data_IF_875458493630
#
_entry.id   IF_875458493630
#
_cell.length_a   1.000
_cell.length_b   1.000
_cell.length_c   1.000
_cell.angle_alpha   90.00
_cell.angle_beta   90.00
_cell.angle_gamma   90.00
#
_symmetry.space_group_name_H-M   'P 1'
#
loop_
_entity.id
_entity.type
_entity.pdbx_description
1 polymer ?
#
# COMPACT_ATOMS: atom_id res chain seq x y z
N UNK A 1 -0.72 26.80 -22.28
CA UNK A 1 0.09 26.50 -23.08
C UNK A 1 0.39 27.61 -24.21
N UNK A 2 1.50 27.81 -24.67
CA UNK A 2 2.00 29.37 -25.03
C UNK A 2 1.96 28.50 -26.71
N UNK A 3 1.31 29.17 -27.74
CA UNK A 3 1.66 29.15 -29.54
C UNK A 3 2.81 28.40 -29.90
N UNK A 4 3.97 27.89 -29.47
CA UNK A 4 5.25 27.01 -29.69
C UNK A 4 4.70 25.61 -29.54
N UNK A 5 3.46 25.08 -29.06
CA UNK A 5 3.10 23.78 -29.36
C UNK A 5 2.14 23.38 -30.23
N UNK A 6 1.68 24.14 -30.63
CA UNK A 6 0.83 24.23 -32.01
C UNK A 6 1.41 23.35 -33.56
N UNK A 7 2.76 23.82 -33.59
CA UNK A 7 3.37 23.00 -34.99
C UNK A 7 3.94 21.93 -33.87
N UNK A 8 4.55 21.42 -33.24
CA UNK A 8 4.66 20.46 -32.58
C UNK A 8 3.92 19.07 -33.07
N UNK A 9 4.51 17.62 -33.26
CA UNK A 9 4.01 16.49 -33.58
C UNK A 9 3.38 15.69 -32.36
N UNK A 10 1.99 15.94 -32.08
CA UNK A 10 1.25 15.25 -30.65
C UNK A 10 1.26 14.15 -30.75
N UNK A 11 0.73 13.36 -29.81
CA UNK A 11 -0.01 12.22 -29.76
C UNK A 11 -1.04 12.44 -28.52
N UNK A 12 -2.14 11.82 -28.65
CA UNK A 12 -2.96 12.10 -28.14
C UNK A 12 -3.95 10.72 -27.24
N UNK A 13 -3.08 10.19 -26.03
CA UNK A 13 -3.68 9.12 -24.99
C UNK A 13 -4.63 9.70 -24.21
N UNK A 14 -5.76 8.54 -24.61
CA UNK A 14 -6.73 9.07 -24.09
C UNK A 14 -7.02 8.34 -22.39
N UNK A 15 -7.98 9.10 -21.11
CA UNK A 15 -7.76 8.80 -20.13
C UNK A 15 -9.26 8.95 -19.98
N UNK A 16 -8.76 8.50 -18.52
CA UNK A 16 -10.53 8.74 -17.75
C UNK A 16 -10.52 10.08 -16.99
N UNK A 17 -11.75 11.00 -17.70
CA UNK A 17 -11.64 12.26 -17.40
C UNK A 17 -12.42 12.19 -15.80
N UNK A 18 -12.05 12.79 -14.76
CA UNK A 18 -12.63 13.30 -13.80
C UNK A 18 -14.27 13.52 -13.30
N UNK A 19 -14.82 14.63 -14.42
CA UNK A 19 -16.26 14.09 -14.76
C UNK A 19 -17.00 13.28 -14.11
N UNK A 20 -16.45 12.01 -14.57
CA UNK A 20 -17.11 10.43 -14.60
C UNK A 20 -16.39 9.96 -13.56
N UNK A 21 -15.32 9.92 -13.32
CA UNK A 21 -14.38 8.88 -12.44
C UNK A 21 -14.92 9.59 -10.62
N UNK A 22 -14.79 10.84 -11.02
CA UNK A 22 -14.90 11.69 -9.12
C UNK A 22 -16.28 11.52 -8.98
N UNK A 23 -17.30 11.51 -9.99
CA UNK A 23 -18.69 11.20 -9.77
C UNK A 23 -18.77 9.88 -9.36
N UNK A 24 -18.42 9.01 -10.02
CA UNK A 24 -18.52 7.40 -9.96
C UNK A 24 -18.04 7.16 -8.66
N UNK A 25 -17.10 7.56 -7.97
CA UNK A 25 -16.10 7.06 -6.93
C UNK A 25 -17.01 7.64 -5.74
N UNK A 26 -17.91 9.38 -6.23
CA UNK A 26 -18.40 9.71 -4.82
C UNK A 26 -19.66 8.91 -4.51
N UNK A 27 -19.85 7.71 -5.65
CA UNK A 27 -21.61 7.40 -5.78
C UNK A 27 -22.41 7.91 -6.25
N UNK A 28 -22.08 8.91 -7.35
CA UNK A 28 -23.41 9.56 -7.93
C UNK A 28 -22.72 9.60 -9.41
N UNK A 29 -23.75 8.35 -9.93
CA UNK A 29 -23.73 8.21 -11.68
C UNK A 29 -23.94 9.59 -12.33
N UNK A 30 -23.35 10.15 -13.35
CA UNK A 30 -23.88 11.26 -14.50
C UNK A 30 -25.46 10.79 -14.92
N UNK A 31 -25.57 9.34 -15.15
CA UNK A 31 -26.48 9.38 -15.75
C UNK A 31 -27.33 8.08 -14.84
N UNK A 32 -28.64 7.94 -14.80
CA UNK A 32 -29.33 6.73 -14.16
C UNK A 32 -30.52 6.58 -14.86
N UNK A 33 -31.22 5.54 -15.12
CA UNK A 33 -32.78 5.13 -15.61
C UNK A 33 -33.45 5.59 -14.86
N UNK A 34 -34.31 6.22 -15.47
CA UNK A 34 -35.50 6.72 -14.50
C UNK A 34 -35.44 7.88 -13.91
N UNK A 35 -33.76 8.17 -13.83
CA UNK A 35 -33.52 9.88 -12.73
C UNK A 35 -32.52 10.49 -13.77
N UNK A 36 -31.73 10.15 -14.58
CA UNK A 36 -31.17 11.38 -15.70
C UNK A 36 -30.71 10.53 -16.68
N UNK A 37 -30.92 11.00 -18.13
CA UNK A 37 -30.60 10.90 -19.19
C UNK A 37 -29.69 11.29 -20.35
N UNK A 38 -29.51 12.79 -19.57
CA UNK A 38 -28.68 13.16 -20.34
C UNK A 38 -27.63 13.90 -19.11
N UNK A 39 -26.51 14.32 -19.92
CA UNK A 39 -25.38 15.33 -19.03
C UNK A 39 -24.41 16.30 -19.73
N UNK A 40 -24.07 17.23 -19.09
CA UNK A 40 -23.35 17.56 -19.77
C UNK A 40 -21.89 18.52 -19.02
N UNK A 41 -20.74 18.18 -19.37
CA UNK A 41 -19.35 18.46 -18.55
C UNK A 41 -19.30 20.28 -18.91
N UNK A 42 -18.97 21.16 -17.65
CA UNK A 42 -18.98 22.64 -18.37
C UNK A 42 -18.02 22.84 -17.81
N UNK A 43 -16.82 23.87 -18.23
CA UNK A 43 -15.79 24.38 -17.88
C UNK A 43 -16.46 25.83 -16.92
N UNK A 44 -16.34 26.07 -15.76
CA UNK A 44 -16.77 26.47 -14.58
C UNK A 44 -15.71 28.11 -14.80
N UNK A 45 -14.75 27.89 -15.34
CA UNK A 45 -14.18 29.13 -15.59
C UNK A 45 -13.71 29.51 -16.47
N UNK A 46 -14.26 30.31 -17.05
CA UNK A 46 -14.18 30.87 -18.19
C UNK A 46 -13.25 32.54 -18.45
N UNK A 47 -12.46 32.72 -19.52
CA UNK A 47 -11.51 33.51 -19.51
C UNK A 47 -12.27 35.14 -19.16
N UNK A 48 -11.24 35.40 -17.75
CA UNK A 48 -12.38 36.94 -17.24
C UNK A 48 -12.07 37.85 -18.17
N UNK A 49 -11.27 38.08 -19.74
CA UNK A 49 -11.30 38.94 -20.33
C UNK A 49 -12.38 38.95 -21.29
N UNK A 50 -12.91 37.89 -21.42
CA UNK A 50 -14.07 37.73 -22.57
C UNK A 50 -15.26 38.56 -21.92
N UNK A 51 -15.68 39.82 -22.18
CA UNK A 51 -17.35 40.27 -22.15
C UNK A 51 -18.35 39.72 -21.46
N UNK A 52 -18.18 38.88 -22.40
CA UNK A 52 -19.65 37.83 -22.12
C UNK A 52 -19.36 36.34 -22.13
N UNK A 53 -20.49 35.78 -21.07
CA UNK A 53 -19.99 34.02 -21.12
C UNK A 53 -20.80 33.67 -22.35
N UNK A 54 -19.82 32.89 -22.72
CA UNK A 54 -19.92 32.11 -24.28
C UNK A 54 -21.21 30.98 -23.90
N UNK A 55 -21.27 30.63 -22.29
CA UNK A 55 -22.07 29.36 -21.48
C UNK A 55 -23.49 29.80 -22.27
N UNK A 56 -24.95 28.64 -22.85
CA UNK A 56 -25.73 28.50 -22.90
C UNK A 56 -26.25 28.12 -22.05
N UNK A 57 -27.09 29.25 -20.77
CA UNK A 57 -27.21 28.94 -19.11
C UNK A 57 -28.85 28.75 -19.41
N UNK A 58 -29.26 29.31 -20.52
CA UNK A 58 -30.97 28.92 -20.32
C UNK A 58 -30.93 26.86 -21.00
N UNK A 59 -30.02 26.87 -22.17
CA UNK A 59 -30.07 25.62 -22.30
C UNK A 59 -29.95 24.34 -21.29
N UNK A 60 -28.65 24.47 -20.49
CA UNK A 60 -28.20 23.97 -19.40
C UNK A 60 -29.35 23.98 -18.65
N UNK A 61 -29.52 25.12 -18.01
CA UNK A 61 -30.95 25.04 -16.74
C UNK A 61 -31.97 24.09 -16.89
N UNK A 62 -32.63 23.72 -18.43
CA UNK A 62 -33.44 23.59 -18.40
C UNK A 62 -33.65 21.91 -19.43
N UNK A 63 -32.68 22.02 -20.44
CA UNK A 63 -32.89 20.62 -21.22
C UNK A 63 -31.66 19.47 -20.75
N UNK A 64 -31.01 19.40 -19.67
CA UNK A 64 -29.73 18.77 -19.50
C UNK A 64 -30.08 18.33 -18.06
N UNK A 65 -30.12 16.83 -17.70
CA UNK A 65 -30.52 16.35 -16.28
C UNK A 65 -29.11 16.96 -15.34
N UNK A 66 -28.26 16.30 -15.78
CA UNK A 66 -27.11 16.49 -14.73
C UNK A 66 -25.79 17.15 -15.67
N UNK A 67 -25.33 18.18 -14.64
CA UNK A 67 -24.19 19.21 -14.87
C UNK A 67 -23.43 19.47 -13.83
N UNK A 68 -22.16 18.62 -14.71
CA UNK A 68 -20.60 18.63 -14.26
C UNK A 68 -19.94 19.91 -14.54
N UNK A 69 -19.59 20.58 -13.66
CA UNK A 69 -18.63 21.78 -14.01
C UNK A 69 -17.26 21.60 -13.31
N UNK A 70 -16.53 21.62 -13.84
CA UNK A 70 -14.67 21.61 -13.64
C UNK A 70 -14.47 23.22 -13.83
N UNK A 71 -13.38 22.88 -13.00
CA UNK A 71 -12.57 24.54 -12.35
C UNK A 71 -13.68 25.67 -11.64
N UNK A 72 -14.89 25.04 -11.37
CA UNK A 72 -15.57 25.63 -10.67
C UNK A 72 -15.89 26.46 -9.52
N UNK A 73 -15.22 25.66 -8.65
CA UNK A 73 -15.33 26.07 -7.13
C UNK A 73 -15.30 27.38 -6.67
N UNK A 74 -14.28 28.19 -7.00
CA UNK A 74 -14.39 29.56 -7.22
C UNK A 74 -15.73 30.17 -7.75
N UNK A 75 -16.10 29.50 -8.71
CA UNK A 75 -17.44 30.43 -9.41
C UNK A 75 -18.97 30.04 -9.03
N UNK A 76 -18.72 29.06 -8.14
CA UNK A 76 -20.66 27.96 -7.66
C UNK A 76 -21.33 29.44 -7.17
N UNK A 77 -20.77 30.76 -6.27
CA UNK A 77 -21.86 31.75 -6.32
C UNK A 77 -22.45 32.18 -7.89
N UNK A 78 -21.88 32.21 -9.04
CA UNK A 78 -21.77 33.07 -10.18
C UNK A 78 -22.71 31.78 -10.51
N UNK A 79 -22.25 30.55 -11.04
CA UNK A 79 -23.13 29.25 -11.25
C UNK A 79 -24.51 29.19 -10.88
N UNK A 80 -24.38 29.33 -10.01
CA UNK A 80 -25.97 28.91 -8.85
C UNK A 80 -26.38 30.02 -8.99
N UNK A 81 -26.39 31.34 -9.04
CA UNK A 81 -27.14 32.31 -9.52
C UNK A 81 -27.62 31.93 -11.04
N UNK A 82 -26.88 32.18 -12.19
CA UNK A 82 -27.12 31.48 -13.35
C UNK A 82 -28.12 30.60 -13.82
N UNK A 83 -28.01 29.76 -12.74
CA UNK A 83 -28.73 28.29 -13.07
C UNK A 83 -30.33 28.50 -12.54
N UNK A 84 -30.35 29.32 -11.81
CA UNK A 84 -31.81 29.66 -10.69
C UNK A 84 -32.04 31.18 -11.85
N UNK A 85 -31.57 31.45 -11.97
CA UNK A 85 -32.28 32.81 -13.31
C UNK A 85 -32.50 32.54 -14.50
N UNK A 86 -31.85 31.14 -14.68
CA UNK A 86 -32.49 30.58 -16.38
C UNK A 86 -33.68 29.12 -15.54
N UNK A 87 -34.39 29.04 -14.74
CA UNK A 87 -34.87 28.01 -14.52
C UNK A 87 -34.56 26.99 -13.60
N UNK A 88 -33.59 26.88 -13.06
CA UNK A 88 -33.12 25.20 -12.63
C UNK A 88 -33.81 25.82 -11.26
N UNK A 89 -34.69 25.05 -10.59
CA UNK A 89 -34.93 25.01 -8.77
C UNK A 89 -33.65 25.08 -8.12
N UNK A 90 -34.29 26.02 -7.36
CA UNK A 90 -32.90 26.27 -5.93
C UNK A 90 -32.79 24.90 -5.25
N UNK A 91 -33.66 24.13 -4.65
CA UNK A 91 -34.22 22.50 -4.48
C UNK A 91 -33.42 21.70 -5.12
N UNK A 92 -32.71 21.84 -6.64
CA UNK A 92 -32.36 21.31 -7.43
C UNK A 92 -31.14 20.22 -6.32
N UNK A 93 -30.82 18.92 -6.43
CA UNK A 93 -29.94 18.54 -5.08
C UNK A 93 -28.50 18.60 -6.51
N UNK A 94 -27.43 19.17 -5.53
CA UNK A 94 -25.90 19.15 -5.99
C UNK A 94 -25.16 18.52 -5.02
N UNK A 95 -23.94 18.48 -5.49
CA UNK A 95 -22.44 17.89 -4.91
C UNK A 95 -21.35 18.83 -5.33
N UNK A 96 -20.48 18.76 -4.12
CA UNK A 96 -19.08 19.45 -4.31
C UNK A 96 -18.36 18.20 -4.00
N UNK A 97 -17.01 17.41 -5.21
CA UNK A 97 -16.35 16.31 -4.53
C UNK A 97 -14.95 17.07 -4.71
N UNK A 98 -14.45 16.80 -3.86
CA UNK A 98 -12.62 17.47 -3.77
C UNK A 98 -12.37 15.93 -3.55
N UNK A 99 -11.10 16.20 -3.92
CA UNK A 99 -10.26 15.22 -4.39
C UNK A 99 -10.80 13.59 -4.46
N UNK A 100 -11.42 13.29 -5.33
CA UNK A 100 -12.05 12.29 -6.09
C UNK A 100 -11.12 11.02 -6.37
N UNK A 101 -11.59 10.38 -6.11
CA UNK A 101 -10.58 8.93 -6.23
C UNK A 101 -9.95 9.10 -5.12
N UNK A 102 -9.22 9.73 -4.45
CA UNK A 102 -8.41 9.56 -3.20
C UNK A 102 -8.61 9.22 -1.92
N UNK A 103 -8.11 8.47 -0.97
CA UNK A 103 -8.47 8.72 0.59
C UNK A 103 -9.30 9.48 1.21
N UNK A 104 -8.76 10.93 0.91
CA UNK A 104 -8.78 12.00 1.06
C UNK A 104 -10.03 12.67 0.81
N UNK A 105 -11.00 12.04 -0.14
CA UNK A 105 -12.09 12.43 -0.74
C UNK A 105 -13.23 13.43 0.00
N UNK A 106 -13.69 14.00 -0.15
CA UNK A 106 -14.46 14.92 0.48
C UNK A 106 -15.32 15.22 -0.77
N UNK A 107 -16.65 14.80 0.04
CA UNK A 107 -18.08 14.91 -0.25
C UNK A 107 -19.33 15.92 0.26
N UNK A 108 -19.17 16.65 -0.34
CA UNK A 108 -20.36 17.71 0.32
C UNK A 108 -21.56 17.48 -0.36
N UNK A 109 -22.60 17.14 0.23
CA UNK A 109 -23.60 17.30 -0.53
C UNK A 109 -25.01 18.34 0.11
N UNK A 110 -25.49 18.97 -0.97
CA UNK A 110 -26.11 20.42 -1.14
C UNK A 110 -27.21 20.62 -1.93
N UNK A 111 -27.81 21.50 -2.42
CA UNK A 111 -28.58 22.04 -3.46
C UNK A 111 -28.04 23.20 -4.31
N UNK A 112 -28.29 23.54 -5.12
CA UNK A 112 -28.23 24.61 -6.25
C UNK A 112 -28.48 26.13 -5.48
N UNK A 113 -29.16 26.27 -5.02
CA UNK A 113 -29.66 27.66 -3.42
C UNK A 113 -28.76 27.42 -2.32
N UNK A 114 -27.98 26.74 -2.03
CA UNK A 114 -27.78 26.68 -0.77
C UNK A 114 -26.03 26.22 -0.96
N UNK A 115 -25.70 25.81 -1.85
CA UNK A 115 -24.15 25.21 -2.40
C UNK A 115 -22.91 26.60 -2.47
N UNK A 116 -23.14 28.09 -2.33
CA UNK A 116 -22.38 28.68 -2.54
C UNK A 116 -22.23 28.67 -0.78
N UNK A 117 -23.17 28.50 0.11
CA UNK A 117 -23.06 29.12 1.53
C UNK A 117 -22.35 27.51 2.27
N UNK A 118 -22.95 26.85 1.68
CA UNK A 118 -22.77 25.68 2.07
C UNK A 118 -20.88 25.29 1.95
N UNK A 119 -20.07 25.58 0.58
CA UNK A 119 -19.14 25.12 0.21
C UNK A 119 -18.00 26.19 1.31
N UNK A 120 -18.39 27.42 1.31
CA UNK A 120 -17.57 28.32 1.64
C UNK A 120 -17.80 27.85 3.58
N UNK A 121 -18.54 27.49 4.37
CA UNK A 121 -18.85 26.99 5.85
C UNK A 121 -17.91 25.91 5.68
N UNK A 122 -17.82 25.15 4.38
CA UNK A 122 -16.87 23.70 5.06
C UNK A 122 -15.56 24.22 4.39
N UNK A 123 -15.01 25.75 3.63
CA UNK A 123 -13.57 25.81 3.97
C UNK A 123 -13.36 24.62 2.21
N UNK A 124 -14.27 24.05 0.91
CA UNK A 124 -13.81 23.42 0.55
C UNK A 124 -12.77 24.08 -0.95
N UNK A 125 -11.81 23.58 -1.23
CA UNK A 125 -11.48 24.34 -2.04
C UNK A 125 -10.89 23.65 -3.32
N UNK A 126 -10.51 24.24 -4.29
CA UNK A 126 -10.04 23.45 -5.26
C UNK A 126 -8.56 22.55 -4.91
N UNK A 127 -8.33 21.46 -5.84
CA UNK A 127 -9.33 20.81 -7.38
C UNK A 127 -10.53 20.22 -6.71
N UNK A 128 -11.79 20.79 -7.02
CA UNK A 128 -12.61 20.23 -6.32
C UNK A 128 -14.26 20.04 -8.42
N UNK A 129 -14.68 18.90 -8.30
CA UNK A 129 -16.12 18.92 -9.20
C UNK A 129 -16.86 19.53 -8.45
N UNK A 130 -17.98 20.24 -9.28
CA UNK A 130 -19.34 20.82 -8.81
C UNK A 130 -20.50 19.64 -9.81
N UNK A 131 -21.49 19.49 -9.32
CA UNK A 131 -22.60 18.41 -9.63
C UNK A 131 -23.60 19.08 -9.61
N UNK A 132 -24.59 19.07 -10.55
CA UNK A 132 -26.22 19.72 -10.49
C UNK A 132 -26.97 18.53 -11.01
N UNK A 133 -28.11 18.20 -10.19
CA UNK A 133 -28.85 17.07 -10.67
C UNK A 133 -29.33 16.25 -9.45
N UNK A 134 -30.74 15.67 -10.18
CA UNK A 134 -31.45 14.56 -9.25
C UNK A 134 -30.27 13.07 -9.33
N UNK A 135 -29.60 12.76 -9.69
CA UNK A 135 -28.60 11.56 -9.36
C UNK A 135 -27.35 11.96 -8.45
N UNK A 136 -27.50 13.15 -8.08
CA UNK A 136 -27.11 13.08 -5.89
C UNK A 136 -27.87 12.34 -5.31
N UNK A 137 -29.22 12.19 -5.40
CA UNK A 137 -29.75 11.39 -4.58
C UNK A 137 -29.37 9.96 -4.45
N UNK A 138 -29.31 10.08 -5.77
CA UNK A 138 -28.49 8.03 -6.03
C UNK A 138 -27.50 7.69 -5.05
N UNK A 139 -26.50 8.71 -4.27
CA UNK A 139 -25.34 8.72 -3.30
C UNK A 139 -25.83 8.08 -2.14
N UNK A 140 -26.94 8.14 -1.45
CA UNK A 140 -27.24 7.55 -0.36
C UNK A 140 -26.73 5.91 -0.40
N UNK A 141 -27.18 5.35 -2.20
CA UNK A 141 -27.50 3.77 -1.37
C UNK A 141 -26.18 3.58 -2.18
N UNK A 142 -25.53 4.51 -3.48
CA UNK A 142 -24.78 4.01 -4.07
C UNK A 142 -23.24 4.54 -3.90
N UNK A 143 -23.44 5.41 -2.38
CA UNK A 143 -21.43 5.25 -2.29
C UNK A 143 -20.73 4.13 -1.37
N UNK A 144 -19.94 3.46 -2.19
CA UNK A 144 -19.36 2.28 -2.17
C UNK A 144 -17.44 2.90 -1.73
N UNK A 145 -17.23 4.23 -2.41
CA UNK A 145 -16.19 3.94 -1.61
C UNK A 145 -15.22 4.77 -0.03
N UNK A 146 -16.27 5.50 -0.23
CA UNK A 146 -16.80 6.35 1.14
C UNK A 146 -16.65 5.28 2.33
N UNK A 147 -17.43 4.33 2.04
CA UNK A 147 -18.26 3.44 2.98
C UNK A 147 -16.71 2.13 3.13
N UNK A 148 -15.95 2.80 2.69
CA UNK A 148 -14.83 0.94 3.21
C UNK A 148 -14.28 1.35 3.95
N UNK A 149 -13.94 0.31 5.07
CA UNK A 149 -13.30 0.06 6.33
C UNK A 149 -12.48 1.39 6.89
N UNK A 150 -11.37 1.23 6.28
CA UNK A 150 -10.57 2.14 6.16
C UNK A 150 -9.93 3.40 5.29
N UNK A 151 -11.43 3.90 4.85
CA UNK A 151 -11.55 4.86 4.18
C UNK A 151 -11.12 6.40 5.35
N UNK A 152 -10.87 7.17 4.40
CA UNK A 152 -9.92 8.39 5.14
C UNK A 152 -8.66 8.12 6.11
N UNK A 153 -8.16 6.88 6.38
CA UNK A 153 -7.46 6.73 7.77
C UNK A 153 -6.01 6.47 7.13
N UNK A 154 -5.43 6.86 7.53
CA UNK A 154 -3.39 7.10 6.83
C UNK A 154 -2.73 6.14 7.89
N UNK A 155 -2.46 4.77 6.95
CA UNK A 155 -1.21 3.55 7.55
C UNK A 155 -0.35 3.85 7.11
N UNK A 156 0.95 3.30 8.19
CA UNK A 156 2.35 3.24 7.77
C UNK A 156 2.40 1.92 7.92
N UNK A 157 3.36 1.73 6.61
CA UNK A 157 3.54 0.40 6.25
C UNK A 157 4.90 0.35 6.03
N UNK A 158 6.12 -0.40 7.76
CA UNK A 158 7.61 0.02 7.84
C UNK A 158 7.89 -1.42 7.46
N UNK A 159 7.22 -1.96 6.20
CA UNK A 159 7.83 -3.33 5.60
C UNK A 159 8.94 -3.20 4.18
N UNK A 160 9.75 -3.61 4.23
CA UNK A 160 10.65 -4.01 2.70
C UNK A 160 9.94 -3.42 2.00
N UNK A 161 10.72 -2.63 0.70
CA UNK A 161 10.07 -2.26 -0.57
C UNK A 161 9.07 -3.39 -1.32
N UNK A 162 10.01 -4.40 -1.32
CA UNK A 162 9.87 -5.51 -1.87
C UNK A 162 8.73 -6.43 -1.93
N UNK A 163 8.49 -6.16 -0.41
CA UNK A 163 7.86 -7.02 0.41
C UNK A 163 5.64 -6.24 0.95
N UNK A 164 6.75 -4.90 0.71
CA UNK A 164 5.48 -3.76 1.37
C UNK A 164 4.24 -4.41 0.34
N UNK A 165 4.11 -4.09 -0.94
CA UNK A 165 3.55 -3.95 -2.24
C UNK A 165 2.07 -4.89 -1.96
N UNK A 166 2.13 -6.06 -0.85
CA UNK A 166 1.15 -6.99 -0.93
C UNK A 166 -0.04 -6.08 0.38
N UNK A 167 0.81 -5.77 1.65
CA UNK A 167 -0.18 -4.99 2.46
C UNK A 167 -0.35 -3.50 1.91
N UNK A 168 0.46 -3.06 1.51
CA UNK A 168 -0.12 -1.88 0.92
C UNK A 168 -1.14 -1.81 -0.21
N UNK A 169 -1.25 -2.53 -1.19
CA UNK A 169 -2.53 -3.01 -2.16
C UNK A 169 -3.63 -3.77 -1.19
N UNK A 170 -3.38 -4.09 -0.38
CA UNK A 170 -4.72 -4.25 0.44
C UNK A 170 -5.32 -3.11 1.72
N UNK A 171 -4.40 -2.61 1.90
CA UNK A 171 -5.06 -1.55 2.77
C UNK A 171 -5.35 -0.68 2.41
N UNK A 172 -4.88 -0.37 0.91
CA UNK A 172 -5.16 0.88 -0.43
C UNK A 172 -6.86 0.23 -0.88
N UNK A 173 -6.86 -0.74 -1.32
CA UNK A 173 -8.05 -1.52 -1.85
C UNK A 173 -8.96 -1.27 -0.51
N UNK A 174 -8.96 -1.02 0.59
CA UNK A 174 -9.86 -1.02 1.57
C UNK A 174 -10.24 0.40 2.17
N UNK A 175 -9.55 1.76 1.30
CA UNK A 175 -9.67 2.57 1.35
C UNK A 175 -8.81 3.48 1.90
N UNK A 176 -7.78 3.16 2.35
CA UNK A 176 -6.42 3.66 3.19
C UNK A 176 -5.22 4.65 1.77
N UNK A 177 -5.35 5.58 2.59
CA UNK A 177 -4.23 6.01 2.13
C UNK A 177 -2.73 5.67 3.48
N UNK A 178 -2.03 4.86 2.28
CA UNK A 178 -0.71 3.88 2.83
C UNK A 178 0.37 4.98 2.28
N UNK A 179 1.48 5.15 3.42
CA UNK A 179 2.90 5.89 3.98
C UNK A 179 2.96 4.48 3.49
N UNK A 180 4.66 3.96 2.68
CA UNK A 180 5.47 3.29 3.06
C UNK A 180 6.88 3.64 3.26
N UNK A 181 7.17 3.36 4.45
CA UNK A 181 7.97 3.52 5.80
C UNK A 181 9.45 2.30 5.86
N UNK A 182 9.45 1.71 4.69
CA UNK A 182 10.53 0.83 4.50
C UNK A 182 11.69 1.02 5.80
N UNK A 183 11.74 0.34 7.18
CA UNK A 183 12.83 0.47 7.87
C UNK A 183 14.18 -0.28 7.73
N UNK A 184 13.57 -0.89 6.54
CA UNK A 184 14.82 -1.78 6.84
C UNK A 184 15.06 -1.84 4.93
N UNK A 185 16.51 -2.05 4.26
CA UNK A 185 17.01 -2.33 2.98
C UNK A 185 17.46 -3.31 3.31
N UNK A 186 17.19 -4.47 2.34
CA UNK A 186 18.02 -5.70 1.86
C UNK A 186 19.23 -5.27 1.23
N UNK A 187 20.34 -5.74 1.79
CA UNK A 187 21.78 -4.61 1.23
C UNK A 187 22.50 -6.08 0.70
N UNK A 188 23.58 -5.94 -0.40
CA UNK A 188 24.40 -6.39 -0.48
C UNK A 188 25.08 -7.20 0.60
N UNK A 189 25.81 -8.07 1.31
CA UNK A 189 27.39 -8.43 1.80
C UNK A 189 28.41 -7.91 1.58
N UNK A 190 29.00 -7.42 2.63
CA UNK A 190 30.54 -6.88 2.05
C UNK A 190 31.07 -7.73 1.03
N UNK A 191 31.23 -8.95 1.45
CA UNK A 191 31.82 -9.86 -0.32
C UNK A 191 30.80 -10.72 -0.39
N UNK A 192 30.63 -11.50 -1.42
CA UNK A 192 29.96 -12.68 -2.32
C UNK A 192 30.76 -13.53 -1.87
N UNK A 193 32.18 -13.56 -1.95
CA UNK A 193 33.22 -14.57 -2.22
C UNK A 193 32.89 -16.11 -1.72
N UNK A 194 32.81 -15.79 -0.23
CA UNK A 194 32.40 -17.11 0.13
C UNK A 194 31.13 -17.71 -0.38
N UNK A 195 30.18 -17.19 -0.51
CA UNK A 195 29.05 -17.60 -1.03
C UNK A 195 28.81 -18.18 -2.95
N UNK A 196 29.66 -17.46 -3.11
CA UNK A 196 30.19 -17.68 -4.74
C UNK A 196 30.96 -19.59 -4.33
N UNK A 197 31.97 -19.35 -4.03
CA UNK A 197 33.00 -20.51 -3.36
C UNK A 197 32.20 -21.93 -2.82
N UNK A 198 30.50 -21.78 -1.94
CA UNK A 198 30.29 -22.58 -2.12
C UNK A 198 29.07 -23.06 -2.98
N UNK A 199 28.89 -22.15 -3.89
CA UNK A 199 27.92 -22.00 -4.91
C UNK A 199 28.97 -22.98 -6.44
N UNK A 200 30.07 -22.68 -6.27
CA UNK A 200 31.00 -23.39 -7.29
C UNK A 200 30.66 -24.78 -6.78
N UNK A 201 31.01 -25.46 -5.34
CA UNK A 201 31.01 -26.48 -4.74
C UNK A 201 30.01 -27.20 -4.39
N UNK A 202 28.45 -26.93 -4.88
CA UNK A 202 27.19 -26.88 -4.57
C UNK A 202 27.09 -28.69 -4.14
N UNK A 203 27.32 -29.44 -5.05
CA UNK A 203 26.98 -30.72 -5.41
C UNK A 203 27.89 -31.52 -3.98
N UNK A 204 28.88 -30.85 -3.23
CA UNK A 204 29.53 -31.38 -1.89
C UNK A 204 28.62 -31.13 -0.90
N UNK A 205 27.01 -30.52 -0.95
CA UNK A 205 26.57 -30.30 -0.06
C UNK A 205 25.24 -31.41 -0.07
N UNK A 206 25.02 -31.61 1.28
CA UNK A 206 23.59 -32.65 1.03
C UNK A 206 22.64 -32.15 1.47
N UNK A 207 22.29 -31.14 2.04
CA UNK A 207 21.55 -30.16 2.34
C UNK A 207 21.66 -28.71 2.06
N UNK A 208 20.67 -28.12 1.20
CA UNK A 208 20.91 -26.52 1.33
C UNK A 208 19.58 -25.69 2.03
N UNK A 209 19.63 -24.87 3.23
CA UNK A 209 18.89 -24.76 3.82
C UNK A 209 18.67 -23.26 3.90
N UNK A 210 17.07 -22.52 3.81
CA UNK A 210 16.83 -21.43 2.79
C UNK A 210 15.77 -20.67 4.55
N UNK A 211 16.29 -19.92 4.99
CA UNK A 211 15.58 -19.11 6.33
C UNK A 211 14.88 -18.17 6.00
N UNK A 212 14.70 -17.74 5.08
CA UNK A 212 14.10 -16.37 4.61
C UNK A 212 13.98 -16.49 2.46
N UNK A 213 12.50 -15.78 2.38
CA UNK A 213 12.35 -15.60 1.11
C UNK A 213 13.63 -14.72 0.26
N UNK A 214 14.14 -13.83 1.04
CA UNK A 214 15.30 -12.94 0.99
C UNK A 214 16.72 -13.89 0.72
N UNK A 215 16.70 -14.76 1.53
CA UNK A 215 18.02 -15.53 1.32
C UNK A 215 17.47 -16.32 -0.21
N UNK A 216 16.45 -17.18 -0.25
CA UNK A 216 16.17 -17.67 -1.57
C UNK A 216 16.74 -16.33 -2.84
N UNK A 217 16.46 -15.50 -2.56
CA UNK A 217 16.50 -14.48 -3.79
C UNK A 217 17.71 -14.07 -4.09
N UNK A 218 18.58 -14.04 -2.93
CA UNK A 218 19.80 -14.13 -3.49
C UNK A 218 21.14 -14.48 -3.51
N UNK A 219 20.69 -15.98 -2.74
CA UNK A 219 21.22 -17.31 -3.56
C UNK A 219 21.04 -17.56 -4.85
N UNK A 220 19.80 -17.51 -5.12
CA UNK A 220 19.52 -17.65 -7.02
C UNK A 220 20.07 -16.60 -7.68
N UNK A 221 20.15 -15.22 -7.32
CA UNK A 221 20.94 -14.57 -7.80
C UNK A 221 22.34 -14.75 -8.02
N UNK A 222 23.16 -15.15 -6.89
CA UNK A 222 24.57 -15.97 -7.35
C UNK A 222 24.83 -16.70 -7.99
N UNK A 223 23.59 -17.78 -8.01
CA UNK A 223 23.48 -18.98 -9.01
C UNK A 223 23.72 -18.57 -10.37
N UNK A 224 22.76 -17.82 -10.70
CA UNK A 224 22.42 -17.08 -12.15
C UNK A 224 24.17 -16.37 -12.61
N UNK A 225 24.72 -14.99 -11.11
CA UNK A 225 25.79 -14.63 -11.37
C UNK A 225 26.88 -15.78 -11.92
N UNK A 226 27.17 -16.75 -11.52
CA UNK A 226 27.82 -17.95 -12.03
C UNK A 226 27.70 -18.80 -13.10
N UNK A 227 26.65 -18.23 -13.49
CA UNK A 227 26.22 -18.84 -15.24
C UNK A 227 25.57 -20.52 -15.16
N UNK A 228 24.97 -20.65 -13.78
CA UNK A 228 24.70 -21.93 -13.15
C UNK A 228 22.94 -21.18 -12.93
N UNK A 229 22.11 -22.38 -13.07
CA UNK A 229 20.96 -22.29 -12.77
C UNK A 229 20.55 -23.70 -11.72
N UNK A 230 19.14 -23.88 -11.68
CA UNK A 230 18.35 -24.64 -10.91
C UNK A 230 18.62 -25.94 -10.90
N UNK A 231 19.26 -26.34 -12.32
CA UNK A 231 19.90 -27.87 -12.51
C UNK A 231 21.36 -28.26 -11.89
N UNK A 232 21.90 -27.02 -11.32
CA UNK A 232 23.04 -27.33 -10.69
C UNK A 232 22.55 -27.90 -8.96
N UNK A 233 22.03 -27.63 -8.86
CA UNK A 233 20.91 -28.00 -7.43
C UNK A 233 20.52 -30.08 -7.33
N UNK A 234 20.76 -30.47 -8.70
CA UNK A 234 20.86 -32.03 -8.78
C UNK A 234 21.55 -32.75 -7.63
N UNK A 235 20.67 -33.59 -6.83
CA UNK A 235 21.56 -34.39 -5.74
C UNK A 235 21.46 -33.47 -4.49
N UNK A 236 21.15 -32.22 -4.81
CA UNK A 236 21.03 -31.54 -3.18
C UNK A 236 19.61 -31.33 -2.53
N UNK A 237 19.60 -31.79 -1.54
CA UNK A 237 17.98 -31.47 -0.90
C UNK A 237 18.10 -30.22 -0.41
N UNK A 238 16.61 -29.67 -0.51
CA UNK A 238 16.45 -28.33 -0.42
C UNK A 238 15.50 -28.49 0.91
N UNK A 239 15.59 -28.06 2.01
CA UNK A 239 15.00 -27.23 3.48
C UNK A 239 14.61 -25.55 3.64
N UNK A 240 13.17 -25.50 3.31
CA UNK A 240 12.86 -24.09 3.42
C UNK A 240 12.35 -24.14 4.87
N UNK A 241 12.15 -22.97 5.65
CA UNK A 241 12.09 -22.98 7.24
C UNK A 241 10.48 -22.81 7.35
N UNK A 242 9.81 -22.37 5.82
CA UNK A 242 7.81 -22.34 5.95
C UNK A 242 7.69 -21.60 4.67
N UNK A 243 6.29 -21.91 4.61
CA UNK A 243 5.48 -21.69 3.06
C UNK A 243 6.10 -20.25 2.99
N UNK A 244 6.42 -19.28 3.13
CA UNK A 244 6.70 -18.19 2.87
C UNK A 244 7.93 -18.26 2.23
N UNK A 245 9.18 -18.79 2.22
CA UNK A 245 10.42 -19.28 1.58
C UNK A 245 10.46 -20.52 0.92
N UNK A 246 9.06 -21.08 1.01
CA UNK A 246 8.89 -22.83 0.12
C UNK A 246 8.58 -21.80 -1.34
N UNK A 247 7.35 -20.55 -1.01
CA UNK A 247 6.46 -20.35 -2.03
C UNK A 247 7.86 -19.65 -3.37
N UNK A 248 8.78 -18.97 -2.52
CA UNK A 248 9.87 -18.18 -3.03
C UNK A 248 10.41 -19.19 -4.23
N UNK A 249 11.22 -20.15 -3.22
CA UNK A 249 11.88 -21.24 -4.38
C UNK A 249 10.94 -22.16 -5.24
N UNK A 250 9.81 -22.20 -5.29
CA UNK A 250 8.88 -22.14 -6.38
C UNK A 250 8.78 -21.75 -7.44
N UNK A 251 8.84 -20.05 -7.22
CA UNK A 251 8.93 -19.05 -8.14
C UNK A 251 10.02 -19.19 -8.97
N UNK A 252 11.28 -19.71 -7.88
CA UNK A 252 12.57 -20.06 -8.99
C UNK A 252 12.86 -21.67 -9.27
N UNK A 253 11.26 -22.09 -9.37
CA UNK A 253 11.39 -23.29 -10.25
C UNK A 253 11.72 -24.69 -9.67
N UNK A 254 12.28 -24.61 -8.39
CA UNK A 254 12.47 -25.14 -7.31
C UNK A 254 11.66 -25.90 -6.20
N UNK A 255 10.95 -26.95 -6.05
CA UNK A 255 10.11 -27.53 -4.89
C UNK A 255 11.11 -27.82 -3.53
N UNK A 256 10.71 -27.63 -2.19
CA UNK A 256 11.63 -27.72 -1.39
C UNK A 256 11.18 -29.20 -1.00
N UNK A 257 12.01 -30.13 -0.40
CA UNK A 257 11.72 -31.52 0.02
C UNK A 257 11.44 -31.73 1.40
N UNK A 258 11.86 -30.38 2.00
CA UNK A 258 11.33 -30.26 3.57
C UNK A 258 11.15 -29.43 4.38
N UNK A 259 9.62 -28.53 4.31
CA UNK A 259 8.76 -27.90 5.15
C UNK A 259 8.42 -27.73 6.35
N UNK A 260 8.48 -27.52 7.71
CA UNK A 260 8.29 -27.84 8.59
C UNK A 260 6.48 -27.49 8.91
N UNK A 261 5.79 -27.65 9.97
CA UNK A 261 4.13 -27.18 10.24
C UNK A 261 4.79 -26.15 10.71
N UNK A 262 5.46 -25.79 11.79
CA UNK A 262 5.48 -24.31 12.06
C UNK A 262 6.98 -23.53 11.62
N UNK A 263 6.52 -22.37 11.33
CA UNK A 263 7.87 -21.90 10.76
C UNK A 263 8.90 -21.23 11.85
N UNK A 264 9.38 -22.07 12.51
CA UNK A 264 10.64 -21.86 13.63
C UNK A 264 11.99 -22.93 13.33
N UNK A 265 12.67 -21.77 13.72
CA UNK A 265 14.54 -22.73 13.58
C UNK A 265 14.38 -24.02 14.08
N UNK A 266 14.24 -24.57 15.20
CA UNK A 266 13.89 -25.16 15.89
C UNK A 266 13.57 -26.35 15.42
N UNK A 267 12.00 -25.90 14.78
CA UNK A 267 11.46 -27.61 14.38
C UNK A 267 12.22 -27.51 13.02
N UNK A 268 12.64 -26.83 12.25
CA UNK A 268 13.13 -27.10 11.02
C UNK A 268 14.59 -27.84 11.09
N UNK A 269 15.40 -27.34 12.46
CA UNK A 269 16.40 -28.46 12.98
C UNK A 269 15.51 -30.15 13.40
N UNK A 270 14.68 -30.16 14.14
CA UNK A 270 14.17 -31.10 14.19
C UNK A 270 13.50 -32.04 12.86
N UNK A 271 12.90 -31.54 12.38
CA UNK A 271 12.69 -32.29 10.65
C UNK A 271 13.56 -32.44 10.16
N UNK A 272 14.89 -31.73 10.46
CA UNK A 272 16.35 -32.36 9.34
C UNK A 272 16.78 -33.51 10.24
N UNK A 273 17.17 -34.06 11.66
CA UNK A 273 17.52 -34.57 12.79
C UNK A 273 17.48 -36.25 12.03
N UNK A 274 16.57 -36.80 11.73
CA UNK A 274 15.84 -38.04 11.56
C UNK A 274 16.87 -38.26 9.92
N UNK A 275 17.25 -37.32 9.19
CA UNK A 275 17.73 -37.26 7.53
C UNK A 275 19.15 -36.73 7.69
N UNK A 276 19.51 -36.95 8.65
CA UNK A 276 21.06 -36.26 8.41
C UNK A 276 21.93 -37.17 9.15
N UNK A 277 23.11 -37.65 8.75
CA UNK A 277 23.95 -38.16 9.12
C UNK A 277 25.71 -37.75 9.31
N UNK A 278 26.12 -37.70 10.03
CA UNK A 278 27.66 -37.38 10.47
C UNK A 278 28.29 -37.21 9.85
N UNK A 279 28.23 -35.19 9.85
CA UNK A 279 29.38 -35.55 8.63
C UNK A 279 28.92 -34.70 7.29
N UNK A 280 27.57 -35.22 7.19
CA UNK A 280 26.76 -34.31 5.80
C UNK A 280 26.97 -32.62 6.36
N UNK A 281 27.26 -32.00 5.05
CA UNK A 281 27.54 -30.72 4.70
C UNK A 281 25.92 -30.46 4.40
N UNK A 282 25.62 -29.33 5.44
CA UNK A 282 24.83 -28.60 4.99
C UNK A 282 24.90 -26.98 4.58
N UNK A 283 24.67 -26.16 3.69
CA UNK A 283 24.80 -24.74 3.06
C UNK A 283 23.43 -24.27 3.66
N UNK A 284 23.75 -23.30 4.42
CA UNK A 284 23.22 -22.09 5.18
C UNK A 284 23.07 -20.66 4.51
N UNK A 285 22.66 -20.26 3.83
CA UNK A 285 22.98 -19.13 2.85
C UNK A 285 21.79 -17.89 3.70
N UNK A 286 22.16 -17.04 4.41
CA UNK A 286 21.33 -16.51 5.48
C UNK A 286 21.79 -15.12 5.58
N UNK A 287 20.58 -14.17 6.62
CA UNK A 287 20.99 -12.80 6.76
C UNK A 287 22.65 -12.52 7.72
N UNK A 288 23.23 -11.59 7.71
CA UNK A 288 24.54 -11.34 8.58
C UNK A 288 24.05 -11.63 10.08
N UNK A 289 22.91 -10.57 10.16
CA UNK A 289 22.45 -10.81 11.51
C UNK A 289 20.79 -11.60 11.68
N UNK A 290 21.45 -13.11 12.38
CA UNK A 290 20.17 -13.83 12.30
C UNK A 290 20.42 -15.04 13.81
N UNK A 291 19.24 -15.62 14.31
CA UNK A 291 19.45 -16.59 15.26
C UNK A 291 20.88 -18.11 15.28
N UNK A 292 21.89 -18.03 15.77
CA UNK A 292 22.36 -19.50 15.68
C UNK A 292 21.71 -20.47 16.16
N UNK A 293 20.47 -20.98 16.70
CA UNK A 293 20.21 -22.04 16.99
C UNK A 293 19.93 -22.82 16.48
N UNK A 294 19.54 -22.87 14.38
CA UNK A 294 19.47 -23.71 13.84
C UNK A 294 21.32 -24.32 13.53
N UNK A 295 21.87 -23.52 13.12
CA UNK A 295 23.24 -23.79 13.09
C UNK A 295 24.02 -24.99 14.03
N UNK A 296 23.92 -24.02 15.42
CA UNK A 296 23.73 -24.75 16.57
C UNK A 296 23.58 -26.09 16.70
N UNK A 297 22.36 -26.23 17.13
CA UNK A 297 21.59 -27.64 16.43
C UNK A 297 22.11 -28.33 15.64
N UNK A 298 22.06 -28.09 13.97
CA UNK A 298 22.72 -28.94 13.23
C UNK A 298 24.20 -29.77 13.44
N UNK A 299 24.98 -28.54 13.83
CA UNK A 299 26.67 -28.93 14.54
C UNK A 299 26.38 -29.92 15.63
N UNK A 300 25.31 -29.69 16.21
CA UNK A 300 25.30 -31.06 17.50
C UNK A 300 24.79 -32.06 17.28
N UNK A 301 23.86 -32.00 15.88
CA UNK A 301 23.60 -33.38 15.91
C UNK A 301 24.98 -34.37 14.48
N UNK A 302 26.07 -33.43 14.64
CA UNK A 302 27.22 -34.11 13.70
C UNK A 302 27.15 -33.92 12.09
N UNK A 303 26.60 -32.55 12.40
CA UNK A 303 26.71 -32.17 10.47
C UNK A 303 27.27 -30.85 10.31
N UNK A 304 28.17 -31.22 9.26
CA UNK A 304 29.25 -29.97 9.08
C UNK A 304 28.03 -28.77 8.21
N UNK A 305 27.69 -27.66 9.56
CA UNK A 305 26.99 -26.49 8.72
C UNK A 305 28.00 -25.45 8.82
N UNK A 306 27.84 -25.08 7.12
CA UNK A 306 28.21 -23.61 6.52
C UNK A 306 27.24 -22.80 6.61
N UNK A 307 27.70 -21.94 7.41
CA UNK A 307 26.54 -20.61 7.45
C UNK A 307 27.44 -19.33 6.45
N UNK A 308 26.61 -18.53 5.64
CA UNK A 308 27.25 -18.03 4.83
C UNK A 308 26.18 -16.66 4.48
N UNK A 309 26.70 -15.37 5.32
CA UNK A 309 25.68 -14.04 4.87
C UNK A 309 25.87 -14.28 3.31
N UNK A 310 24.46 -14.17 3.13
CA UNK A 310 23.95 -13.92 1.78
C UNK A 310 23.37 -12.98 1.26
N UNK A 311 23.12 -11.81 2.11
CA UNK A 311 22.39 -10.75 2.61
C UNK A 311 22.73 -9.94 3.49
N UNK A 312 22.55 -8.75 3.84
CA UNK A 312 22.90 -7.65 4.92
C UNK A 312 21.22 -6.90 5.02
N UNK A 313 21.04 -6.75 6.77
CA UNK A 313 19.72 -5.90 6.46
C UNK A 313 19.89 -4.69 7.04
N UNK A 314 20.45 -3.44 6.32
CA UNK A 314 20.26 -1.63 6.56
C UNK A 314 18.86 -1.28 6.70
N UNK A 315 19.51 -0.56 8.11
CA UNK A 315 17.92 0.68 8.26
C UNK A 315 18.23 1.87 7.75
N UNK A 316 17.57 1.82 6.68
CA UNK A 316 17.08 3.14 5.73
C UNK A 316 15.54 3.00 5.84
N UNK A 317 15.24 4.51 5.71
CA UNK A 317 13.67 4.91 5.19
C UNK A 317 14.41 5.96 4.08
N UNK A 318 13.73 5.68 3.13
CA UNK A 318 13.30 6.04 1.82
C UNK A 318 12.39 7.53 1.68
N UNK A 319 11.29 7.28 2.89
CA UNK A 319 10.47 8.64 2.67
C UNK A 319 10.73 9.18 4.09
N UNK A 320 11.97 9.02 4.78
CA UNK A 320 11.88 9.84 6.32
C UNK A 320 11.00 11.04 6.28
N UNK A 321 11.64 11.61 5.51
CA UNK A 321 10.78 13.22 5.41
C UNK A 321 9.56 13.39 5.50
N UNK A 322 8.81 12.48 3.86
CA UNK A 322 7.45 12.40 4.34
C UNK A 322 6.92 11.94 5.74
N UNK A 323 7.25 10.74 6.41
CA UNK A 323 7.35 10.10 7.38
C UNK A 323 6.72 11.22 8.58
N UNK A 324 8.26 11.57 8.82
CA UNK A 324 8.48 12.70 9.92
C UNK A 324 6.99 13.62 9.63
N UNK A 325 7.22 14.37 8.55
CA UNK A 325 5.62 15.27 8.58
C UNK A 325 4.73 14.76 8.85
N UNK A 326 4.16 13.44 8.41
CA UNK A 326 2.83 13.29 8.65
C UNK A 326 2.93 12.77 10.09
N UNK A 327 3.85 12.13 10.73
CA UNK A 327 3.64 12.20 12.39
C UNK A 327 3.42 13.42 13.20
N UNK A 328 4.51 14.28 12.78
CA UNK A 328 4.62 15.55 13.03
C UNK A 328 3.03 16.35 12.82
N UNK A 329 2.13 16.34 12.29
CA UNK A 329 1.17 17.11 11.54
C UNK A 329 -0.11 15.95 12.00
N UNK A 330 0.17 15.12 12.68
CA UNK A 330 -0.81 13.76 13.32
C UNK A 330 -1.52 13.38 12.43
N UNK A 331 -1.21 13.56 11.28
CA UNK A 331 -1.68 12.81 10.12
C UNK A 331 -2.06 11.42 9.84
N UNK A 332 -1.30 10.52 11.00
CA UNK A 332 -0.85 9.10 10.93
C UNK A 332 -1.79 8.46 11.60
N UNK A 333 -2.82 7.46 11.46
CA UNK A 333 -3.82 7.06 12.11
C UNK A 333 -2.95 5.56 12.74
N UNK A 334 -2.38 4.60 12.05
CA UNK A 334 -1.71 3.76 12.16
C UNK A 334 -0.51 3.29 12.08
N UNK A 335 0.49 2.61 12.57
CA UNK A 335 1.82 2.10 12.29
C UNK A 335 1.82 0.53 12.64
N UNK A 336 1.87 -0.11 11.40
CA UNK A 336 2.08 -2.12 11.22
C UNK A 336 3.02 -2.27 11.17
N UNK A 337 3.77 -3.31 11.71
CA UNK A 337 4.85 -3.70 12.14
C UNK A 337 4.70 -5.78 11.73
N UNK A 338 5.62 -5.69 10.58
CA UNK A 338 5.57 -7.34 10.81
C UNK A 338 6.39 -8.46 10.99
N UNK A 339 7.41 -7.84 11.91
CA UNK A 339 8.60 -8.40 12.03
C UNK A 339 9.14 -7.89 13.50
N UNK A 340 9.75 -8.28 14.29
CA UNK A 340 10.48 -7.38 15.41
C UNK A 340 11.44 -6.47 15.02
N UNK A 341 12.09 -7.06 13.71
CA UNK A 341 13.14 -5.81 13.18
C UNK A 341 12.73 -5.04 12.46
N UNK A 342 12.03 -4.81 12.47
CA UNK A 342 10.61 -4.05 11.40
C UNK A 342 10.14 -2.81 12.80
N UNK A 343 10.26 -3.27 14.12
CA UNK A 343 9.64 -2.32 15.31
C UNK A 343 11.18 -1.44 15.27
N UNK A 344 12.24 -2.64 15.94
CA UNK A 344 13.43 -1.84 16.40
C UNK A 344 13.74 -1.09 15.34
N UNK A 345 14.16 -1.11 14.01
CA UNK A 345 14.58 -0.44 13.03
C UNK A 345 13.55 0.94 12.84
N UNK A 346 12.25 0.64 13.04
CA UNK A 346 11.24 1.97 12.96
C UNK A 346 11.73 2.85 13.72
N UNK A 347 12.22 2.55 15.25
CA UNK A 347 12.62 3.26 16.16
C UNK A 347 13.73 4.42 16.22
N UNK A 348 15.01 3.63 15.50
CA UNK A 348 15.68 4.44 15.06
C UNK A 348 15.62 5.12 14.20
N UNK A 349 14.24 5.01 13.20
CA UNK A 349 14.15 6.15 12.04
C UNK A 349 13.93 7.35 12.55
N UNK A 350 13.22 6.72 14.04
CA UNK A 350 12.61 7.99 14.45
C UNK A 350 13.34 8.83 15.86
N UNK A 351 14.77 8.12 15.57
CA UNK A 351 15.64 8.49 16.24
C UNK A 351 15.69 8.53 17.88
N UNK A 352 14.72 7.84 18.21
CA UNK A 352 13.93 7.17 19.63
C UNK A 352 12.87 8.18 19.94
N UNK A 353 12.20 8.89 19.17
CA UNK A 353 11.27 10.08 19.49
C UNK A 353 10.20 9.14 19.42
N UNK A 354 9.67 8.63 20.58
CA UNK A 354 8.22 7.90 20.94
C UNK A 354 6.90 8.71 20.66
N UNK A 355 7.18 10.00 21.34
CA UNK A 355 6.26 11.04 21.57
C UNK A 355 5.77 11.33 20.08
N UNK A 356 5.81 11.15 18.94
CA UNK A 356 5.31 11.34 17.73
C UNK A 356 4.49 9.93 17.31
N UNK A 357 4.09 8.88 18.24
CA UNK A 357 3.33 7.96 18.43
C UNK A 357 2.22 8.27 19.41
N UNK A 358 2.20 9.35 19.86
CA UNK A 358 1.36 9.47 20.77
C UNK A 358 -0.02 9.74 19.63
N UNK A 359 -1.12 9.04 20.25
CA UNK A 359 -2.57 9.13 19.51
C UNK A 359 -1.97 8.47 18.34
N UNK A 360 -1.11 7.75 18.11
CA UNK A 360 -1.31 6.22 16.90
C UNK A 360 -1.55 5.27 17.33
N UNK A 361 -2.50 4.52 16.47
CA UNK A 361 -2.62 3.00 17.09
C UNK A 361 -1.44 2.36 16.08
N UNK A 362 -1.02 1.53 17.00
CA UNK A 362 0.13 0.33 16.30
C UNK A 362 -0.17 -1.08 16.39
N UNK A 363 -0.33 -2.05 14.85
CA UNK A 363 -0.46 -3.47 14.31
C UNK A 363 0.48 -4.20 14.14
N UNK A 364 0.38 -5.10 15.34
CA UNK A 364 1.50 -5.90 15.00
C UNK A 364 0.84 -7.62 14.38
N UNK A 365 2.03 -8.04 13.37
CA UNK A 365 1.43 -9.42 12.57
C UNK A 365 1.04 -10.46 13.44
N UNK A 366 2.10 -10.74 14.42
CA UNK A 366 1.58 -11.70 15.62
C UNK A 366 2.27 -11.30 16.84
N UNK A 367 2.22 -12.21 18.12
CA UNK A 367 2.47 -12.06 19.36
C UNK A 367 3.84 -11.70 19.39
N UNK A 368 5.49 -12.40 18.42
CA UNK A 368 6.73 -11.94 18.85
C UNK A 368 6.55 -10.32 18.17
N UNK A 369 5.78 -10.10 17.57
CA UNK A 369 5.91 -9.19 17.09
C UNK A 369 5.62 -7.90 17.89
N UNK A 370 4.41 -7.98 18.27
CA UNK A 370 3.36 -7.44 19.44
C UNK A 370 4.53 -7.57 20.75
N UNK A 371 5.05 -8.70 21.56
CA UNK A 371 6.11 -8.82 22.77
C UNK A 371 7.10 -7.64 22.47
N UNK A 372 7.99 -7.43 21.13
CA UNK A 372 8.88 -6.94 20.61
C UNK A 372 8.66 -5.23 20.74
N UNK A 373 7.26 -4.96 20.68
CA UNK A 373 6.68 -3.46 20.71
C UNK A 373 6.81 -3.33 22.64
N UNK A 374 6.23 -4.01 23.11
CA UNK A 374 6.10 -3.77 24.79
C UNK A 374 7.49 -3.99 25.21
N UNK A 375 8.34 -4.76 24.68
CA UNK A 375 9.92 -4.49 25.32
C UNK A 375 10.49 -3.20 24.79
N UNK A 376 10.00 -2.50 23.73
CA UNK A 376 10.07 -1.21 23.24
C UNK A 376 9.59 0.36 23.93
N UNK A 377 8.58 -0.40 25.32
CA UNK A 377 7.76 0.85 25.78
C UNK A 377 6.75 0.98 24.78
N UNK A 378 5.91 0.55 23.95
CA UNK A 378 5.42 0.35 22.70
C UNK A 378 3.93 -0.17 22.80
N UNK A 379 2.70 -0.27 22.97
CA UNK A 379 1.01 -1.18 23.31
C UNK A 379 1.00 -1.09 21.78
N UNK A 380 0.81 -1.95 21.03
CA UNK A 380 0.09 -2.70 19.85
C UNK A 380 -1.75 -2.52 20.35
N UNK A 381 -2.19 -1.86 19.92
CA UNK A 381 -3.70 -1.59 19.62
C UNK A 381 -4.42 -3.23 19.11
N UNK A 382 -3.65 -3.55 18.11
CA UNK A 382 -3.92 -4.44 17.24
C UNK A 382 -2.86 -5.85 16.87
N UNK A 383 -3.28 -6.55 17.24
CA UNK A 383 -2.58 -7.89 17.24
C UNK A 383 -3.13 -9.36 16.21
N UNK A 384 -2.81 -9.07 15.12
CA UNK A 384 -3.18 -10.59 13.96
C UNK A 384 -3.22 -11.58 14.74
N UNK A 385 -4.70 -12.26 14.54
CA UNK A 385 -4.85 -13.93 15.51
C UNK A 385 -4.15 -14.89 13.94
N UNK A 386 -4.25 -14.54 12.72
CA UNK A 386 -3.25 -15.39 11.70
C UNK A 386 -2.06 -14.67 11.48
N UNK A 387 -0.95 -15.32 11.60
CA UNK A 387 -0.04 -14.09 11.15
C UNK A 387 0.64 -14.18 10.02
N UNK A 388 -0.42 -13.48 8.85
CA UNK A 388 -0.05 -13.49 7.80
C UNK A 388 -0.38 -12.22 7.33
N UNK A 389 -0.03 -11.28 5.83
CA UNK A 389 -1.11 -10.24 5.61
C UNK A 389 -2.01 -9.75 5.68
N UNK A 390 -2.72 -10.90 5.05
CA UNK A 390 -4.42 -11.58 5.22
C UNK A 390 -5.05 -10.95 6.78
N UNK A 391 -4.38 -11.90 7.08
CA UNK A 391 -4.79 -11.93 8.93
C UNK A 391 -4.24 -10.25 9.61
N UNK A 392 -3.19 -9.57 9.05
CA UNK A 392 -2.73 -8.53 9.45
C UNK A 392 -3.99 -7.79 9.00
N UNK A 393 -4.47 -7.11 7.48
CA UNK A 393 -4.87 -6.65 6.83
C UNK A 393 -6.73 -6.80 7.82
N UNK A 394 -7.18 -7.72 8.13
CA UNK A 394 -8.27 -8.51 8.55
C UNK A 394 -8.53 -7.86 10.65
N UNK A 395 -7.25 -8.11 10.92
CA UNK A 395 -7.56 -7.52 12.46
C UNK A 395 -7.75 -5.71 11.86
N UNK A 396 -6.57 -4.71 11.31
CA UNK A 396 -6.96 -3.79 11.45
C UNK A 396 -8.68 -3.00 10.94
N UNK A 397 -9.21 -3.72 9.40
CA UNK A 397 -10.52 -3.39 9.32
C UNK A 397 -11.08 -3.86 10.84
N UNK A 398 -11.00 -4.63 11.03
CA UNK A 398 -12.08 -5.09 12.78
C UNK A 398 -11.95 -4.22 13.70
N UNK A 399 -10.86 -3.49 13.67
CA UNK A 399 -10.61 -2.32 14.54
C UNK A 399 -11.06 -1.43 14.41
N UNK A 400 -11.24 -0.93 13.38
CA UNK A 400 -11.75 0.76 12.66
C UNK A 400 -13.35 0.92 12.48
N UNK A 401 -13.92 -1.19 12.44
CA UNK A 401 -15.37 -1.11 12.32
C UNK A 401 -15.59 -0.91 13.60
N UNK A 402 -15.06 -1.31 14.70
CA UNK A 402 -15.47 -1.44 16.28
C UNK A 402 -15.81 0.19 17.07
N UNK A 403 -14.57 0.86 16.28
CA UNK A 403 -15.01 2.15 17.02
C UNK A 403 -16.35 3.06 15.93
#
# INVERSE_FOLDING_TARGET
RGLGDVYKRQEFIPGVTSAIAVAEYAGIPVTHRRVATSFAVITGHEDPTKGESTINWQGLATAVDTLVFLMGVENIPKITQKLIENGRSADTPAAVIRWGTHPEQQTLVTTVGTAAADVAAAGLKPPAIFIVGNVVKLREQLRWYDNKPLFGKTIVVTRARSQASALTKQLEAEGAKVIEAPSIKIVPPETYAPLDEAIKNIHTYKWLVLTSANGVKAFFARLAHAGLDARALAGVKIAAIGCGTAKALQSCGVKADLVPCTYKAEELAEALAPQLEKGDKVLIPRAKEAREVLPETLRRLGAEADVITAYETAAVCENAAELMEALQNKEVDMVTFTSSSTVTNFLKVLGGSKELLEGVALAAIGPVTAETCRKNGLTPAVTAGTFTIDGLTDAIKSYYIKE
#
